data_IF_864024427548
#
_entry.id   IF_864024427548
#
_cell.length_a   1.000
_cell.length_b   1.000
_cell.length_c   1.000
_cell.angle_alpha   90.00
_cell.angle_beta   90.00
_cell.angle_gamma   90.00
#
_symmetry.space_group_name_H-M   'P 1'
#
loop_
_entity.id
_entity.type
_entity.pdbx_description
1 polymer ?
#
# COMPACT_ATOMS: atom_id res chain seq x y z
N UNK A 1 -5.92 -10.59 15.87
CA UNK A 1 -4.90 -10.86 14.54
C UNK A 1 -5.40 -10.18 13.68
N UNK A 2 -3.90 -9.50 12.67
CA UNK A 2 -4.23 -9.23 11.51
C UNK A 2 -4.85 -10.47 10.60
N UNK A 3 -5.71 -9.75 9.56
CA UNK A 3 -6.14 -11.30 9.00
C UNK A 3 -5.55 -11.55 8.18
N UNK A 4 -4.75 -11.01 7.41
CA UNK A 4 -3.60 -11.51 6.77
C UNK A 4 -2.70 -12.88 7.41
N UNK A 5 -2.85 -12.09 8.82
CA UNK A 5 -2.39 -13.46 9.06
C UNK A 5 -0.88 -13.71 9.14
N UNK A 6 0.27 -12.76 8.38
CA UNK A 6 1.89 -12.29 8.44
C UNK A 6 1.84 -10.65 8.55
N UNK A 7 3.28 -10.00 8.98
CA UNK A 7 3.37 -9.05 9.41
C UNK A 7 3.61 -8.55 7.54
N UNK A 8 3.70 -7.39 7.30
CA UNK A 8 4.19 -6.62 6.25
C UNK A 8 5.84 -6.83 5.70
N UNK A 9 6.04 -6.52 5.29
CA UNK A 9 7.82 -6.92 4.38
C UNK A 9 7.79 -5.18 4.01
N UNK A 10 9.05 -4.76 4.12
CA UNK A 10 9.51 -3.63 3.06
C UNK A 10 9.29 -3.82 2.15
N UNK A 11 9.02 -4.17 1.37
CA UNK A 11 9.31 -5.13 -0.07
C UNK A 11 7.27 -4.81 0.22
N UNK A 12 6.92 -5.20 0.40
CA UNK A 12 4.77 -4.90 0.38
C UNK A 12 4.85 -3.10 0.54
N UNK A 13 5.57 -2.51 0.83
CA UNK A 13 5.61 -0.99 1.52
C UNK A 13 5.92 -0.85 -0.05
N UNK A 14 7.10 -1.09 -0.54
CA UNK A 14 7.79 -0.36 -2.22
C UNK A 14 7.00 -0.83 -3.30
N UNK A 15 6.45 -1.80 -3.29
CA UNK A 15 5.19 -1.97 -3.92
C UNK A 15 4.00 -0.79 -4.33
N UNK A 16 3.56 -0.31 -2.98
CA UNK A 16 2.43 0.29 -3.15
C UNK A 16 3.11 1.47 -3.49
N UNK A 17 3.90 2.06 -2.72
CA UNK A 17 4.70 3.36 -3.08
C UNK A 17 4.83 3.31 -4.94
N UNK A 18 5.64 2.34 -5.55
CA UNK A 18 5.28 2.08 -6.87
C UNK A 18 4.86 2.04 -7.36
N UNK A 19 3.68 1.20 -7.48
CA UNK A 19 2.29 1.74 -7.80
C UNK A 19 1.50 2.66 -8.10
N UNK A 20 1.59 3.80 -6.83
CA UNK A 20 0.83 5.26 -6.31
C UNK A 20 1.82 6.49 -7.44
N UNK A 21 3.24 5.99 -7.24
CA UNK A 21 4.00 6.69 -8.08
C UNK A 21 4.18 6.84 -9.56
N UNK A 22 3.75 5.76 -9.92
CA UNK A 22 3.50 5.57 -11.66
C UNK A 22 2.10 5.92 -12.33
N UNK A 23 2.21 6.33 -13.54
CA UNK A 23 0.94 7.16 -14.40
C UNK A 23 -0.07 6.33 -14.11
N UNK A 24 -0.44 4.98 -13.71
CA UNK A 24 -1.71 4.67 -13.18
C UNK A 24 -2.32 5.15 -12.09
N UNK A 25 -1.76 6.36 -11.54
CA UNK A 25 -2.50 6.89 -10.40
C UNK A 25 -2.44 8.37 -10.63
N UNK A 26 -1.90 9.07 -11.77
CA UNK A 26 -1.75 10.46 -12.20
C UNK A 26 -3.00 11.18 -11.76
N UNK A 27 -4.22 10.77 -11.25
CA UNK A 27 -4.98 11.39 -11.09
C UNK A 27 -5.37 11.43 -9.16
N UNK A 28 -4.91 10.43 -8.56
CA UNK A 28 -4.47 10.23 -7.10
C UNK A 28 -4.04 11.07 -6.62
N UNK A 29 -4.56 11.91 -5.67
CA UNK A 29 -4.12 13.42 -5.00
C UNK A 29 -4.73 13.21 -3.68
N UNK A 30 -4.18 13.90 -2.41
CA UNK A 30 -4.64 13.94 -1.00
C UNK A 30 -5.50 12.69 -0.65
N UNK A 31 -5.04 11.60 -0.91
CA UNK A 31 -5.52 10.39 -0.24
C UNK A 31 -4.01 9.92 0.42
N UNK A 32 -4.58 8.90 2.07
CA UNK A 32 -3.90 8.03 2.20
C UNK A 32 -4.21 6.65 2.32
N UNK A 33 -2.64 5.92 1.92
CA UNK A 33 -3.12 4.23 2.10
C UNK A 33 -3.05 3.42 2.69
N UNK A 34 -3.43 2.59 3.69
CA UNK A 34 -3.61 2.01 4.68
C UNK A 34 -2.84 0.54 4.56
N UNK A 35 -1.78 0.06 5.47
CA UNK A 35 -1.45 -0.97 4.52
C UNK A 35 -1.68 -1.96 5.80
N UNK A 36 -2.65 -2.18 6.36
CA UNK A 36 -2.73 -2.52 7.68
C UNK A 36 -2.95 -4.58 7.71
N UNK A 37 -2.97 -4.66 6.78
CA UNK A 37 -3.02 -6.37 6.47
C UNK A 37 -4.57 -6.86 6.83
N UNK A 38 -5.83 -5.93 6.99
CA UNK A 38 -7.06 -6.02 7.00
C UNK A 38 -7.34 -5.37 8.05
N UNK A 39 -6.94 -4.99 9.14
CA UNK A 39 -7.29 -3.86 10.23
C UNK A 39 -8.21 -2.91 9.92
#
# INVERSE_FOLDING_TARGET
>A
GTPLGRLATPEDVAEVVAFVASDRCAYLTGETIWLTGGR
#
